data_IF_862742634888
#
_entry.id   IF_862742634888
#
_cell.length_a   1.000
_cell.length_b   1.000
_cell.length_c   1.000
_cell.angle_alpha   90.00
_cell.angle_beta   90.00
_cell.angle_gamma   90.00
#
_symmetry.space_group_name_H-M   'P 1'
#
loop_
_entity.id
_entity.type
_entity.pdbx_description
1 polymer ?
#
# COMPACT_ATOMS: atom_id res chain seq x y z
N UNK A 1 29.79 -35.99 7.66
CA UNK A 1 28.75 -35.62 7.86
C UNK A 1 28.81 -34.98 9.62
N UNK A 2 29.39 -34.16 9.96
CA UNK A 2 28.97 -33.27 11.43
C UNK A 2 29.57 -31.67 11.19
N UNK A 3 29.80 -31.61 9.87
CA UNK A 3 30.21 -30.24 9.32
C UNK A 3 28.80 -29.36 8.56
N UNK A 4 27.84 -30.26 8.10
CA UNK A 4 26.86 -29.70 7.21
C UNK A 4 25.99 -28.97 8.19
N UNK A 5 25.32 -30.12 9.18
CA UNK A 5 24.64 -29.38 10.30
C UNK A 5 25.16 -28.19 11.00
N UNK A 6 26.07 -28.14 11.34
CA UNK A 6 27.02 -27.10 12.16
C UNK A 6 26.25 -25.62 11.40
N UNK A 7 26.67 -25.90 10.42
CA UNK A 7 26.24 -24.54 8.82
C UNK A 7 24.42 -24.43 9.15
N UNK A 8 23.96 -25.42 8.65
CA UNK A 8 22.29 -25.30 9.05
C UNK A 8 22.19 -24.27 10.11
N UNK A 9 22.37 -25.07 11.21
CA UNK A 9 22.25 -24.49 12.54
C UNK A 9 22.48 -22.98 12.55
N UNK A 10 23.81 -22.77 12.10
CA UNK A 10 24.10 -21.32 12.25
C UNK A 10 23.60 -20.32 11.04
N UNK A 11 23.10 -21.21 9.89
CA UNK A 11 22.33 -20.17 8.92
C UNK A 11 20.75 -19.93 9.60
N UNK A 12 20.23 -21.22 10.00
CA UNK A 12 19.20 -21.02 10.69
C UNK A 12 18.95 -19.75 12.10
N UNK A 13 19.75 -19.97 12.78
CA UNK A 13 19.94 -18.72 13.60
C UNK A 13 20.09 -17.15 13.07
N UNK A 14 21.14 -17.00 12.16
CA UNK A 14 20.97 -16.05 11.89
C UNK A 14 19.60 -15.51 11.09
N UNK A 15 18.82 -16.23 10.69
CA UNK A 15 17.56 -15.79 10.06
C UNK A 15 16.88 -15.56 11.01
N UNK A 16 16.64 -16.36 12.05
CA UNK A 16 15.60 -15.86 13.00
C UNK A 16 16.10 -14.62 14.20
N UNK A 17 17.93 -14.13 14.25
CA UNK A 17 18.54 -12.62 14.44
C UNK A 17 17.99 -12.02 13.88
N UNK A 18 17.69 -12.28 12.47
CA UNK A 18 17.16 -11.26 11.71
C UNK A 18 15.92 -10.76 11.77
N UNK A 19 14.89 -11.62 12.10
CA UNK A 19 13.26 -11.79 12.18
C UNK A 19 13.18 -11.30 13.71
N UNK A 20 14.09 -11.52 14.72
CA UNK A 20 14.03 -10.90 15.95
C UNK A 20 14.24 -9.38 15.76
N UNK A 21 15.11 -8.91 14.84
CA UNK A 21 15.74 -7.43 14.98
C UNK A 21 14.60 -6.88 14.14
N UNK A 22 13.29 -7.61 13.66
CA UNK A 22 12.40 -6.91 13.21
C UNK A 22 11.41 -7.18 14.60
N UNK A 23 11.48 -8.08 15.48
CA UNK A 23 10.25 -7.92 16.60
C UNK A 23 10.80 -7.40 17.76
N UNK A 24 12.10 -6.73 18.17
CA UNK A 24 12.45 -6.22 19.12
C UNK A 24 12.99 -4.67 19.34
N UNK A 25 11.97 -3.80 18.79
CA UNK A 25 12.36 -2.71 19.63
C UNK A 25 11.77 -2.00 21.14
N UNK A 26 11.87 -2.10 22.21
CA UNK A 26 11.54 -1.39 23.08
C UNK A 26 12.32 -0.23 23.37
N UNK A 27 11.67 0.66 23.86
CA UNK A 27 11.84 2.02 24.64
C UNK A 27 13.51 2.25 25.74
N UNK A 28 13.80 3.38 24.65
CA UNK A 28 14.52 4.12 25.57
C UNK A 28 14.88 5.84 24.97
N UNK A 29 14.18 6.52 25.66
CA UNK A 29 14.47 8.00 26.01
C UNK A 29 13.44 8.47 26.80
N UNK A 30 12.89 8.06 27.94
CA UNK A 30 12.18 9.34 28.93
C UNK A 30 13.28 9.55 30.07
N UNK A 31 14.04 10.40 29.64
CA UNK A 31 14.47 11.28 30.81
C UNK A 31 15.02 12.95 30.14
N UNK A 32 14.55 13.41 31.24
CA UNK A 32 15.32 15.41 30.86
C UNK A 32 14.67 16.16 30.24
N UNK A 33 14.40 17.29 30.57
CA UNK A 33 13.54 18.39 31.50
C UNK A 33 12.79 19.26 31.32
N UNK A 34 12.26 19.43 32.12
CA UNK A 34 11.27 20.68 32.09
C UNK A 34 12.15 22.13 31.57
N UNK A 35 12.01 22.79 30.99
CA UNK A 35 12.27 24.37 31.38
C UNK A 35 11.61 25.19 30.32
N UNK A 36 10.41 25.70 30.67
CA UNK A 36 9.82 26.98 29.59
C UNK A 36 10.70 28.23 29.17
N UNK A 37 10.81 28.59 28.34
CA UNK A 37 11.44 29.97 27.92
C UNK A 37 10.49 30.24 26.80
N UNK A 38 9.51 31.58 26.96
CA UNK A 38 8.71 32.20 26.00
C UNK A 38 9.84 32.86 24.89
N UNK A 39 9.29 33.22 23.96
CA UNK A 39 9.55 34.24 23.15
C UNK A 39 8.91 34.41 21.93
N UNK A 40 8.52 36.25 21.67
CA UNK A 40 7.45 36.19 21.14
C UNK A 40 7.39 36.68 19.80
N UNK A 41 6.54 36.89 19.02
CA UNK A 41 6.21 37.17 17.22
C UNK A 41 7.43 38.37 16.93
N UNK A 42 7.53 38.05 15.99
CA UNK A 42 7.75 39.38 15.01
C UNK A 42 6.89 38.71 13.60
N UNK A 43 6.07 39.02 12.72
CA UNK A 43 5.37 38.99 11.94
C UNK A 43 6.05 40.25 10.72
N UNK A 44 6.21 39.70 9.60
CA UNK A 44 6.88 40.33 8.16
C UNK A 44 6.23 39.05 7.09
N UNK A 45 5.18 39.89 6.30
CA UNK A 45 4.19 39.88 5.45
C UNK A 45 4.80 39.46 4.16
N UNK A 46 4.31 38.62 3.54
CA UNK A 46 3.74 38.23 2.18
C UNK A 46 4.09 36.95 1.56
N UNK A 47 2.83 35.95 2.31
CA UNK A 47 2.40 35.21 1.50
C UNK A 47 1.02 34.31 1.59
N UNK A 48 0.34 33.98 0.64
CA UNK A 48 -1.43 33.90 0.90
C UNK A 48 -1.44 33.26 2.10
N UNK A 49 -2.89 33.34 2.65
CA UNK A 49 -3.13 33.01 4.18
C UNK A 49 -4.30 31.72 3.95
N UNK A 50 -3.82 30.68 4.58
CA UNK A 50 -4.41 29.59 5.08
C UNK A 50 -4.91 30.28 6.26
N UNK A 51 -6.12 30.68 6.52
CA UNK A 51 -6.26 31.28 7.98
C UNK A 51 -6.72 29.65 8.71
N UNK A 52 -5.51 29.90 9.67
CA UNK A 52 -5.54 29.00 10.76
C UNK A 52 -5.96 29.86 11.75
N UNK A 53 -7.33 29.02 12.29
CA UNK A 53 -8.00 29.39 13.54
C UNK A 53 -7.48 29.44 14.82
N UNK A 54 -6.21 29.82 15.24
CA UNK A 54 -5.51 29.44 16.74
C UNK A 54 -6.56 29.85 17.83
N UNK A 55 -7.00 28.59 19.02
CA UNK A 55 -7.44 28.92 20.07
C UNK A 55 -7.03 28.34 21.41
N UNK A 56 -6.36 29.68 21.62
CA UNK A 56 -5.61 29.96 23.19
C UNK A 56 -6.73 29.86 24.21
N UNK A 57 -6.26 28.81 25.34
CA UNK A 57 -7.26 28.59 26.20
C UNK A 57 -8.26 29.61 27.41
N UNK A 58 -9.78 28.87 26.82
CA UNK A 58 -10.64 29.89 27.86
C UNK A 58 -11.01 28.36 29.05
N UNK A 59 -11.24 29.10 30.46
CA UNK A 59 -11.77 28.13 31.67
C UNK A 59 -13.27 28.13 31.40
N UNK A 60 -13.80 27.23 32.19
CA UNK A 60 -15.05 27.50 32.45
C UNK A 60 -16.31 27.46 32.00
N UNK A 61 -16.86 25.51 31.94
CA UNK A 61 -18.20 25.45 32.24
C UNK A 61 -19.31 26.85 31.45
N UNK A 62 -20.17 25.91 30.61
CA UNK A 62 -21.88 26.41 30.09
C UNK A 62 -21.92 26.75 28.78
N UNK A 63 -22.21 26.02 27.92
CA UNK A 63 -22.85 26.43 26.46
C UNK A 63 -22.87 25.25 25.07
N UNK A 64 -23.56 24.63 24.40
CA UNK A 64 -23.56 23.99 23.70
C UNK A 64 -22.84 25.00 22.51
N UNK A 65 -21.51 25.49 22.19
CA UNK A 65 -21.24 25.48 20.80
C UNK A 65 -20.87 24.19 20.04
N UNK A 66 -21.58 24.61 18.84
CA UNK A 66 -22.08 23.25 17.78
C UNK A 66 -21.04 23.98 16.33
N UNK A 67 -19.88 22.36 16.87
CA UNK A 67 -18.81 21.88 15.90
C UNK A 67 -19.51 21.32 14.42
N UNK A 68 -20.14 21.61 13.56
CA UNK A 68 -20.78 21.12 12.82
C UNK A 68 -19.65 19.99 12.07
N UNK A 69 -19.23 19.22 12.75
CA UNK A 69 -18.93 17.59 12.56
C UNK A 69 -20.42 17.38 11.63
N UNK A 70 -19.89 17.22 10.29
CA UNK A 70 -20.90 16.33 9.27
C UNK A 70 -20.98 14.75 9.84
N UNK A 71 -20.75 14.55 11.43
CA UNK A 71 -21.01 13.06 11.31
C UNK A 71 -21.74 12.40 10.42
N UNK A 72 -21.29 11.10 9.61
CA UNK A 72 -21.91 10.13 9.26
C UNK A 72 -23.01 10.20 10.16
N UNK A 73 -24.51 9.57 10.17
CA UNK A 73 -25.03 8.99 11.01
C UNK A 73 -24.78 7.94 11.51
N UNK A 74 -25.01 7.49 12.77
CA UNK A 74 -24.60 5.81 13.78
C UNK A 74 -25.53 4.92 12.72
N UNK A 75 -26.28 5.30 11.74
CA UNK A 75 -27.06 4.14 11.03
C UNK A 75 -26.50 4.40 9.40
N UNK A 76 -25.51 4.07 9.22
CA UNK A 76 -25.55 3.55 7.70
C UNK A 76 -26.54 3.69 7.11
N UNK A 77 -27.30 4.63 6.31
CA UNK A 77 -28.42 4.38 5.06
C UNK A 77 -27.73 3.49 4.36
N UNK A 78 -28.50 2.59 3.66
CA UNK A 78 -28.10 1.97 2.00
C UNK A 78 -27.74 3.09 1.47
N UNK A 79 -27.46 2.09 0.16
CA UNK A 79 -26.68 3.55 -0.72
C UNK A 79 -27.95 4.84 -0.50
N UNK A 80 -26.93 6.40 -0.50
CA UNK A 80 -27.56 7.12 -0.51
C UNK A 80 -28.03 7.73 -2.23
N UNK A 81 -29.73 7.64 -2.28
CA UNK A 81 -29.92 8.20 -3.16
C UNK A 81 -29.63 9.58 -3.65
N UNK A 82 -28.97 9.16 -4.49
CA UNK A 82 -28.99 10.57 -5.15
C UNK A 82 -30.01 10.84 -6.12
N UNK A 83 -30.67 12.10 -6.37
CA UNK A 83 -32.42 12.23 -7.05
C UNK A 83 -31.14 12.00 -8.60
N UNK A 84 -32.01 11.72 -9.67
CA UNK A 84 -31.96 11.52 -11.34
C UNK A 84 -30.89 10.37 -11.65
N UNK A 85 -30.60 9.64 -10.48
CA UNK A 85 -30.21 8.21 -11.27
C UNK A 85 -31.32 6.97 -11.10
N UNK A 86 -31.93 6.29 -12.13
CA UNK A 86 -32.20 5.37 -12.06
C UNK A 86 -31.67 3.76 -11.32
N UNK A 87 -32.20 3.89 -10.26
CA UNK A 87 -31.47 2.75 -9.48
C UNK A 87 -31.42 1.46 -9.97
N UNK A 88 -30.84 1.25 -10.73
CA UNK A 88 -31.47 -0.65 -10.68
C UNK A 88 -32.10 -1.50 -9.80
N UNK A 89 -32.76 -1.97 -10.02
CA UNK A 89 -34.06 -2.75 -9.12
C UNK A 89 -33.17 -3.78 -8.21
N UNK A 90 -33.34 -3.92 -7.06
CA UNK A 90 -32.75 -4.03 -6.23
C UNK A 90 -32.46 -5.77 -6.20
N UNK A 91 -30.89 -6.24 -6.97
CA UNK A 91 -30.50 -7.03 -7.62
C UNK A 91 -30.57 -8.61 -6.57
N UNK A 92 -31.73 -9.05 -6.67
CA UNK A 92 -32.27 -10.28 -5.98
C UNK A 92 -30.96 -10.75 -5.31
N UNK A 93 -30.27 -10.80 -3.99
CA UNK A 93 -28.89 -11.35 -4.28
C UNK A 93 -29.07 -12.77 -4.78
N UNK A 94 -28.26 -12.87 -6.14
CA UNK A 94 -27.25 -13.80 -6.81
C UNK A 94 -26.07 -13.38 -6.01
N UNK A 95 -25.96 -13.18 -5.42
CA UNK A 95 -24.56 -13.08 -4.48
C UNK A 95 -23.99 -14.39 -4.37
N UNK A 96 -23.36 -15.47 -4.85
CA UNK A 96 -22.85 -16.40 -4.46
C UNK A 96 -22.17 -16.43 -2.69
N UNK A 97 -22.09 -17.64 -2.59
CA UNK A 97 -22.02 -17.69 -0.81
C UNK A 97 -21.53 -16.20 -0.07
N UNK A 98 -21.89 -15.69 0.51
CA UNK A 98 -21.50 -14.02 1.49
C UNK A 98 -19.86 -14.88 1.68
N UNK A 99 -19.52 -15.66 1.77
CA UNK A 99 -17.90 -15.92 2.15
C UNK A 99 -17.34 -16.89 1.37
N UNK A 100 -17.23 -16.88 -0.33
CA UNK A 100 -16.61 -17.87 -1.54
C UNK A 100 -15.21 -17.48 -0.67
N UNK A 101 -14.51 -18.74 -1.24
CA UNK A 101 -13.21 -19.01 -0.22
C UNK A 101 -12.18 -18.81 -1.41
N UNK A 102 -11.20 -17.59 -1.15
CA UNK A 102 -10.61 -17.34 -2.46
C UNK A 102 -9.61 -18.15 -2.81
N UNK A 103 -8.63 -18.35 -1.76
CA UNK A 103 -7.91 -19.58 -2.09
C UNK A 103 -8.27 -21.09 -2.10
N UNK A 104 -9.56 -21.16 -2.97
CA UNK A 104 -9.67 -22.40 -2.94
C UNK A 104 -9.13 -23.53 -4.07
N UNK A 105 -7.72 -24.01 -3.04
CA UNK A 105 -7.14 -24.95 -3.89
C UNK A 105 -7.70 -26.70 -4.22
N UNK A 106 -9.15 -26.64 -5.11
CA UNK A 106 -9.53 -27.47 -5.19
C UNK A 106 -10.02 -28.30 -4.30
N UNK A 107 -10.73 -28.55 -3.17
CA UNK A 107 -10.76 -29.27 -2.02
C UNK A 107 -9.64 -29.55 -1.02
N UNK A 108 -8.53 -29.38 -0.78
CA UNK A 108 -7.12 -29.83 -0.63
C UNK A 108 -7.48 -29.42 1.47
N UNK A 109 -7.36 -29.82 2.15
CA UNK A 109 -7.77 -29.99 3.22
C UNK A 109 -7.02 -29.03 3.97
N UNK A 110 -7.43 -27.94 5.01
CA UNK A 110 -6.94 -26.74 5.60
C UNK A 110 -5.79 -27.31 6.70
N UNK A 111 -4.59 -28.12 6.76
CA UNK A 111 -4.14 -28.45 7.52
C UNK A 111 -3.00 -28.04 7.68
N UNK A 112 -2.40 -27.25 6.95
CA UNK A 112 -0.80 -26.66 7.19
C UNK A 112 -0.65 -25.20 5.55
N UNK A 113 -0.46 -24.15 6.60
CA UNK A 113 0.27 -23.29 5.10
C UNK A 113 -1.52 -22.73 4.03
N UNK A 114 -2.17 -22.36 4.55
CA UNK A 114 -3.51 -21.74 4.49
C UNK A 114 -3.89 -20.36 4.62
N UNK A 115 -3.03 -19.84 5.11
CA UNK A 115 -2.77 -18.01 5.58
C UNK A 115 -2.61 -17.79 4.33
N UNK A 116 -3.57 -16.50 4.02
CA UNK A 116 -3.19 -15.51 2.99
C UNK A 116 -3.56 -14.24 3.76
N UNK A 117 -2.68 -13.64 3.79
CA UNK A 117 -2.14 -11.71 3.89
C UNK A 117 -1.99 -11.11 2.93
N UNK A 118 -1.59 -9.39 3.46
CA UNK A 118 -1.69 -8.73 2.55
C UNK A 118 -2.00 -8.69 1.10
N UNK A 119 -3.54 -8.44 0.64
CA UNK A 119 -4.11 -9.03 -0.58
C UNK A 119 -4.06 -7.80 -1.89
N UNK A 120 -4.08 -8.09 -2.54
CA UNK A 120 -4.11 -6.59 -3.63
C UNK A 120 -5.26 -7.45 -4.59
N UNK A 121 -6.28 -6.91 -5.63
CA UNK A 121 -7.09 -6.95 -6.05
C UNK A 121 -7.10 -6.48 -7.73
N UNK A 122 -7.34 -6.76 -8.90
CA UNK A 122 -8.35 -6.39 -10.11
C UNK A 122 -9.24 -6.78 -10.56
N UNK A 123 -10.11 -6.46 -10.80
CA UNK A 123 -11.33 -6.20 -11.60
C UNK A 123 -11.63 -5.91 -12.87
N UNK A 124 -12.28 -6.62 -13.65
CA UNK A 124 -12.46 -6.30 -15.12
C UNK A 124 -13.66 -7.34 -15.74
N UNK A 125 -14.47 -6.97 -16.03
CA UNK A 125 -15.64 -7.72 -16.80
C UNK A 125 -16.57 -8.52 -15.40
N UNK A 126 -16.55 -9.90 -15.77
CA UNK A 126 -16.65 -10.93 -14.95
C UNK A 126 -15.22 -11.24 -14.21
N UNK A 127 -14.49 -11.04 -14.69
CA UNK A 127 -13.20 -11.71 -14.10
C UNK A 127 -12.39 -10.79 -12.98
N UNK A 128 -12.49 -11.78 -11.97
CA UNK A 128 -11.36 -10.86 -10.83
C UNK A 128 -9.96 -11.90 -10.75
N UNK A 129 -8.96 -11.06 -10.53
CA UNK A 129 -7.31 -11.58 -9.97
C UNK A 129 -7.41 -11.02 -8.88
N UNK A 130 -6.70 -12.09 -7.55
CA UNK A 130 -6.39 -11.65 -5.98
C UNK A 130 -5.21 -12.22 -6.23
N UNK A 131 -4.26 -11.55 -5.66
CA UNK A 131 -2.96 -11.75 -4.99
C UNK A 131 -2.88 -11.61 -4.25
N UNK A 132 -1.94 -12.66 -2.71
CA UNK A 132 -1.88 -12.28 -1.82
C UNK A 132 -0.19 -13.54 -1.13
N UNK A 133 0.34 -12.89 -0.05
CA UNK A 133 1.42 -13.76 0.62
C UNK A 133 0.36 -15.12 1.10
N UNK A 134 1.16 -16.08 0.24
CA UNK A 134 1.35 -17.47 0.19
C UNK A 134 1.55 -18.40 1.08
N UNK A 135 1.74 -18.55 2.36
CA UNK A 135 2.51 -19.97 3.05
C UNK A 135 2.30 -21.32 2.40
N UNK A 136 1.18 -21.36 1.63
CA UNK A 136 1.14 -22.26 1.03
C UNK A 136 2.16 -22.87 0.01
N UNK A 137 2.35 -21.97 -0.66
CA UNK A 137 3.19 -21.70 -1.69
C UNK A 137 4.47 -21.89 -1.06
N UNK A 138 5.13 -20.88 0.15
CA UNK A 138 5.95 -21.35 0.74
C UNK A 138 6.37 -22.33 1.41
N UNK A 139 5.19 -23.20 1.58
CA UNK A 139 5.93 -24.57 2.10
C UNK A 139 5.81 -25.50 1.43
N UNK A 140 5.54 -25.46 0.11
CA UNK A 140 6.28 -26.19 -1.20
C UNK A 140 7.60 -25.70 -1.87
N UNK A 141 7.91 -24.67 -1.77
CA UNK A 141 8.96 -24.02 -2.76
C UNK A 141 10.19 -23.29 -1.52
N UNK A 142 11.27 -23.58 -2.00
CA UNK A 142 12.25 -22.56 -1.58
C UNK A 142 12.40 -21.21 -1.53
N UNK A 143 12.07 -20.55 -2.79
CA UNK A 143 12.22 -19.11 -2.42
C UNK A 143 10.96 -18.49 -3.42
N UNK A 144 9.33 -18.85 -2.66
CA UNK A 144 8.38 -18.14 -3.28
C UNK A 144 7.73 -18.20 -2.08
N UNK A 145 6.68 -17.32 -2.13
CA UNK A 145 5.93 -16.85 -1.12
C UNK A 145 4.51 -16.06 -1.79
N UNK A 146 4.43 -15.91 -2.94
CA UNK A 146 3.21 -14.99 -3.72
C UNK A 146 2.24 -15.97 -4.03
N UNK A 147 0.85 -16.25 -3.69
CA UNK A 147 0.23 -16.87 -4.49
C UNK A 147 -1.20 -15.72 -5.45
N UNK A 148 -1.72 -16.21 -5.93
CA UNK A 148 -3.10 -15.49 -6.77
C UNK A 148 -4.01 -16.74 -6.74
N UNK A 149 -5.46 -15.95 -7.55
CA UNK A 149 -6.71 -16.76 -7.45
C UNK A 149 -7.18 -15.85 -8.23
N UNK A 150 -8.11 -16.84 -9.18
CA UNK A 150 -8.98 -16.06 -10.20
C UNK A 150 -10.24 -16.31 -10.17
N UNK A 151 -10.90 -15.65 -10.47
CA UNK A 151 -12.62 -15.81 -10.59
C UNK A 151 -13.17 -15.43 -12.09
N UNK A 152 -13.85 -16.17 -12.90
CA UNK A 152 -14.13 -15.46 -14.05
C UNK A 152 -15.99 -15.22 -14.24
N UNK A 153 -16.42 -15.61 -13.22
CA UNK A 153 -17.80 -15.21 -12.59
C UNK A 153 -18.34 -14.66 -11.60
N UNK A 154 -17.40 -13.67 -11.87
CA UNK A 154 -18.02 -12.11 -10.80
C UNK A 154 -17.80 -12.44 -9.19
N UNK A 155 -16.76 -13.82 -8.76
CA UNK A 155 -16.51 -13.69 -7.48
C UNK A 155 -17.06 -15.45 -6.78
N UNK A 156 -17.88 -15.31 -7.91
CA UNK A 156 -18.86 -16.83 -7.58
C UNK A 156 -18.04 -17.78 -7.36
N UNK A 157 -17.11 -18.10 -8.00
CA UNK A 157 -16.36 -19.20 -8.37
C UNK A 157 -14.48 -19.03 -8.34
N UNK A 158 -13.73 -19.47 -7.42
CA UNK A 158 -12.78 -18.95 -7.42
C UNK A 158 -11.62 -20.40 -7.91
N UNK A 159 -10.73 -20.02 -8.29
CA UNK A 159 -9.63 -21.19 -8.75
C UNK A 159 -8.16 -20.21 -7.95
N UNK A 160 -7.59 -21.46 -7.26
CA UNK A 160 -6.45 -20.94 -6.62
C UNK A 160 -5.27 -21.15 -8.02
N UNK A 161 -4.32 -20.52 -8.08
CA UNK A 161 -3.36 -20.52 -8.82
C UNK A 161 -1.99 -20.69 -8.58
N UNK A 162 -1.78 -21.06 -7.34
CA UNK A 162 -0.43 -21.80 -6.98
C UNK A 162 0.40 -20.42 -6.92
N UNK A 163 1.83 -21.03 -6.99
CA UNK A 163 3.22 -20.70 -7.58
C UNK A 163 2.85 -19.84 -8.41
N UNK A 164 3.98 -18.62 -8.58
CA UNK A 164 3.91 -17.65 -9.43
C UNK A 164 5.20 -18.57 -10.32
N UNK A 165 5.73 -18.26 -11.26
CA UNK A 165 6.48 -18.82 -12.60
C UNK A 165 8.02 -18.61 -11.65
N UNK A 166 8.55 -19.66 -11.25
CA UNK A 166 10.00 -20.02 -10.47
C UNK A 166 10.99 -19.08 -11.21
N UNK A 167 11.94 -18.62 -10.38
CA UNK A 167 13.21 -17.24 -11.07
C UNK A 167 14.12 -17.72 -9.73
N UNK A 168 15.22 -17.08 -10.64
CA UNK A 168 16.74 -17.41 -9.34
C UNK A 168 16.32 -15.96 -8.39
N UNK A 169 15.55 -15.33 -8.74
CA UNK A 169 15.08 -14.41 -7.54
C UNK A 169 14.08 -14.84 -6.82
N UNK A 170 12.86 -15.42 -7.18
CA UNK A 170 11.90 -15.63 -6.51
C UNK A 170 10.97 -14.66 -6.16
N UNK A 171 10.39 -15.01 -5.55
CA UNK A 171 8.94 -14.41 -5.55
C UNK A 171 9.00 -14.16 -3.71
N UNK A 172 8.55 -13.07 -2.81
CA UNK A 172 8.46 -12.62 -1.39
C UNK A 172 7.39 -12.28 -0.79
N UNK A 173 6.09 -12.11 -1.90
CA UNK A 173 4.91 -11.44 -1.00
C UNK A 173 4.79 -9.73 -1.05
N UNK A 174 4.16 -9.63 -0.39
CA UNK A 174 3.85 -7.83 -0.58
C UNK A 174 3.03 -7.55 -1.59
N UNK A 175 2.16 -7.94 -2.46
CA UNK A 175 2.16 -8.18 -3.77
C UNK A 175 1.26 -6.78 -4.04
N UNK A 176 1.13 -6.08 -5.17
CA UNK A 176 0.37 -5.28 -5.87
C UNK A 176 -0.31 -5.85 -7.21
N UNK A 177 -0.80 -5.44 -7.71
CA UNK A 177 -1.55 -5.58 -9.29
C UNK A 177 -1.81 -4.36 -9.92
N UNK A 178 -1.91 -4.05 -11.06
CA UNK A 178 -2.16 -3.29 -12.04
C UNK A 178 -2.90 -3.63 -13.22
N UNK A 179 -3.65 -3.67 -14.01
CA UNK A 179 -4.12 -3.87 -15.04
C UNK A 179 -3.88 -2.70 -16.13
N UNK A 180 -3.07 -2.56 -17.29
CA UNK A 180 -3.67 -1.99 -18.79
C UNK A 180 -4.69 -2.53 -18.74
N UNK A 181 -5.66 -1.17 -19.42
CA UNK A 181 -7.29 -1.36 -20.01
C UNK A 181 -7.47 -1.30 -21.07
N UNK A 182 -6.19 -1.10 -22.08
CA UNK A 182 -6.45 -1.15 -23.51
C UNK A 182 -6.06 -2.55 -23.61
N UNK A 183 -4.66 -2.90 -23.09
CA UNK A 183 -4.23 -4.58 -23.75
C UNK A 183 -4.65 -5.96 -23.28
N UNK A 184 -5.13 -5.27 -21.65
CA UNK A 184 -5.82 -6.33 -20.77
C UNK A 184 -4.61 -6.88 -20.39
N UNK A 185 -3.37 -6.61 -20.58
CA UNK A 185 -2.03 -7.09 -19.55
C UNK A 185 -2.21 -6.42 -18.21
N UNK A 186 -2.33 -7.56 -17.06
CA UNK A 186 -1.87 -7.12 -15.77
C UNK A 186 -0.36 -7.50 -15.52
N UNK A 187 -0.72 -6.75 -14.58
CA UNK A 187 1.32 -6.60 -13.74
C UNK A 187 1.05 -6.66 -12.72
N UNK A 188 2.01 -7.84 -12.26
CA UNK A 188 1.65 -7.83 -10.99
C UNK A 188 3.20 -7.87 -9.96
N UNK A 189 3.32 -6.99 -9.02
CA UNK A 189 5.04 -6.67 -8.17
C UNK A 189 5.16 -7.27 -6.78
N UNK A 190 5.89 -8.02 -6.86
CA UNK A 190 5.90 -8.49 -5.49
C UNK A 190 7.52 -8.33 -4.90
N UNK A 191 7.65 -8.16 -3.52
CA UNK A 191 9.25 -8.66 -3.13
C UNK A 191 9.93 -9.61 -3.93
N UNK A 192 11.28 -9.37 -3.99
CA UNK A 192 12.50 -10.30 -4.41
C UNK A 192 12.52 -11.02 -2.88
N UNK A 193 12.57 -12.50 -3.20
CA UNK A 193 13.01 -13.62 -2.43
C UNK A 193 14.44 -13.24 -2.25
N UNK A 194 15.27 -13.48 -3.24
CA UNK A 194 16.76 -13.75 -3.23
C UNK A 194 17.89 -12.84 -3.65
N UNK A 195 16.86 -11.85 -3.92
CA UNK A 195 17.41 -10.25 -4.75
C UNK A 195 16.36 -9.03 -3.92
N UNK A 196 17.30 -8.17 -3.81
CA UNK A 196 16.52 -6.79 -3.47
C UNK A 196 16.15 -5.93 -3.92
N UNK A 197 15.52 -6.69 -5.14
CA UNK A 197 14.80 -5.84 -6.09
C UNK A 197 13.33 -6.39 -6.40
N UNK A 198 12.48 -5.53 -6.61
CA UNK A 198 11.01 -5.66 -7.07
C UNK A 198 10.73 -7.04 -8.39
N UNK A 199 10.61 -7.86 -8.13
CA UNK A 199 9.79 -8.53 -9.30
C UNK A 199 8.31 -8.03 -9.86
N UNK A 200 8.33 -8.40 -11.26
CA UNK A 200 7.30 -7.92 -12.11
C UNK A 200 7.23 -9.08 -12.69
N UNK A 201 5.50 -9.46 -12.44
CA UNK A 201 5.41 -10.89 -13.78
C UNK A 201 4.01 -9.87 -14.18
N UNK A 202 3.77 -10.69 -15.35
CA UNK A 202 3.10 -10.15 -16.69
C UNK A 202 2.09 -11.27 -16.94
N UNK A 203 0.83 -10.88 -16.95
CA UNK A 203 -0.03 -11.96 -17.25
C UNK A 203 -0.83 -11.02 -18.65
N UNK A 204 -1.09 -12.02 -20.08
CA UNK A 204 -1.45 -11.55 -20.98
C UNK A 204 -2.71 -12.39 -21.55
N UNK A 205 -3.49 -13.20 -20.15
CA UNK A 205 -4.34 -14.22 -20.87
C UNK A 205 -5.57 -14.18 -19.63
N UNK A 206 -5.46 -12.35 -18.88
CA UNK A 206 -6.50 -11.97 -17.98
C UNK A 206 -6.38 -12.52 -16.66
N UNK A 207 -5.35 -12.79 -16.25
CA UNK A 207 -4.32 -13.47 -15.27
C UNK A 207 -4.84 -15.11 -15.38
N UNK A 208 -4.71 -16.06 -16.51
CA UNK A 208 -4.74 -17.32 -16.13
C UNK A 208 -3.32 -18.17 -16.25
N UNK A 209 -2.55 -17.55 -16.73
CA UNK A 209 -1.11 -17.67 -16.39
C UNK A 209 0.14 -16.32 -16.24
N UNK A 210 1.17 -16.60 -15.53
CA UNK A 210 2.02 -15.17 -16.06
C UNK A 210 3.02 -16.13 -16.52
N UNK A 211 3.99 -14.63 -17.07
CA UNK A 211 5.00 -14.99 -17.62
C UNK A 211 6.25 -15.08 -16.80
N UNK A 212 7.60 -15.02 -17.35
CA UNK A 212 8.65 -14.63 -16.32
C UNK A 212 8.87 -13.54 -15.77
N UNK A 213 9.62 -13.63 -14.36
CA UNK A 213 9.80 -11.72 -14.16
C UNK A 213 10.21 -11.10 -14.57
N UNK A 214 10.57 -10.31 -14.49
CA UNK A 214 11.27 -9.04 -14.85
C UNK A 214 11.91 -7.85 -13.61
N UNK A 215 13.01 -7.38 -13.53
CA UNK A 215 13.40 -6.56 -12.43
C UNK A 215 12.36 -5.16 -12.74
N UNK A 216 11.74 -4.90 -11.89
CA UNK A 216 10.81 -3.80 -12.00
C UNK A 216 11.80 -2.31 -11.25
N UNK A 217 12.52 -2.43 -10.38
CA UNK A 217 13.93 -1.61 -10.16
C UNK A 217 14.98 -1.71 -10.32
N UNK A 218 15.36 -1.57 -11.49
CA UNK A 218 16.61 -1.69 -12.28
C UNK A 218 17.90 -0.84 -11.02
N UNK A 219 18.96 -1.22 -10.15
CA UNK A 219 19.67 -0.52 -9.95
C UNK A 219 19.29 -0.15 -8.61
N UNK A 220 18.29 -0.75 -7.95
CA UNK A 220 17.14 -0.91 -7.06
C UNK A 220 18.18 -1.61 -5.77
N UNK A 221 18.16 -1.15 -4.55
CA UNK A 221 18.70 -2.38 -3.32
C UNK A 221 18.19 -2.53 -1.92
N UNK A 222 17.65 -3.63 -1.52
CA UNK A 222 16.33 -3.79 -0.42
C UNK A 222 15.50 -2.71 -0.63
N UNK A 223 14.82 -3.41 -1.59
CA UNK A 223 13.41 -2.25 -1.92
C UNK A 223 12.18 -3.33 -1.03
N UNK A 224 11.08 -2.36 -0.67
CA UNK A 224 10.13 -2.75 -0.07
C UNK A 224 8.46 -1.52 -0.35
N UNK A 225 7.60 -2.05 -0.12
CA UNK A 225 6.61 -1.25 -0.21
C UNK A 225 6.49 -0.39 -1.18
N UNK A 226 6.37 -1.37 -2.29
CA UNK A 226 5.95 -1.14 -3.61
C UNK A 226 4.24 -1.13 -4.06
N UNK A 227 4.67 -0.21 -5.36
CA UNK A 227 2.64 0.35 -5.67
C UNK A 227 3.16 0.15 -6.99
N UNK A 228 2.40 0.00 -7.83
CA UNK A 228 2.32 -0.05 -9.12
C UNK A 228 0.81 0.32 -10.00
N UNK A 229 0.83 0.89 -10.86
CA UNK A 229 -0.26 1.67 -11.68
C UNK A 229 -0.12 2.02 -13.04
N UNK A 230 -0.80 1.67 -13.79
CA UNK A 230 -0.80 2.60 -15.25
C UNK A 230 -1.70 2.93 -15.67
N UNK A 231 -1.22 3.83 -16.63
CA UNK A 231 -1.85 4.96 -17.11
C UNK A 231 -2.96 4.81 -18.37
N UNK A 232 -4.27 4.75 -17.68
CA UNK A 232 -5.26 4.10 -18.61
C UNK A 232 -5.96 5.04 -19.01
N UNK A 233 -5.71 6.26 -19.61
CA UNK A 233 -6.37 7.71 -19.86
C UNK A 233 -6.08 7.44 -21.35
N UNK A 234 -6.72 7.81 -22.61
CA UNK A 234 -6.30 8.16 -23.58
C UNK A 234 -5.19 9.36 -24.31
N UNK A 235 -4.26 8.87 -24.54
CA UNK A 235 -3.52 9.85 -25.25
C UNK A 235 -1.90 9.52 -24.97
N UNK A 236 -1.22 9.99 -25.17
CA UNK A 236 0.26 9.79 -25.25
C UNK A 236 1.27 8.99 -23.85
N UNK A 237 0.55 9.12 -22.65
CA UNK A 237 0.41 8.34 -21.58
C UNK A 237 0.09 6.84 -21.60
N UNK A 238 -0.67 6.74 -22.87
CA UNK A 238 -2.03 5.21 -22.30
C UNK A 238 -0.76 3.82 -23.04
N UNK A 239 -1.28 3.44 -21.35
CA UNK A 239 0.10 1.86 -21.17
C UNK A 239 0.98 2.23 -20.65
N UNK A 240 1.10 2.97 -20.52
CA UNK A 240 2.27 3.31 -19.36
C UNK A 240 2.74 2.96 -17.91
N UNK A 241 3.37 2.27 -17.17
CA UNK A 241 3.23 1.63 -16.02
C UNK A 241 4.10 2.31 -14.88
N UNK A 242 4.05 2.54 -13.37
CA UNK A 242 4.51 4.02 -12.65
C UNK A 242 5.15 2.72 -11.64
N UNK A 243 6.32 2.45 -11.45
CA UNK A 243 6.25 1.57 -9.92
C UNK A 243 6.92 2.35 -9.08
N UNK A 244 6.31 2.60 -7.42
CA UNK A 244 6.85 3.04 -7.02
C UNK A 244 7.76 2.23 -5.59
N UNK A 245 8.73 2.65 -5.18
CA UNK A 245 9.14 1.54 -3.98
C UNK A 245 10.40 2.23 -2.54
N UNK A 246 10.09 1.97 -1.72
CA UNK A 246 10.85 2.47 -1.16
C UNK A 246 12.18 1.47 -0.70
N UNK A 247 13.44 2.05 -0.85
CA UNK A 247 14.62 2.20 -1.06
C UNK A 247 15.03 1.94 0.34
N UNK A 248 15.61 0.66 1.11
CA UNK A 248 15.91 0.57 2.21
C UNK A 248 17.89 0.35 2.37
N UNK A 249 18.30 0.44 1.18
CA UNK A 249 19.54 0.16 0.70
C UNK A 249 20.60 1.73 1.02
N UNK A 250 21.60 1.72 0.05
CA UNK A 250 22.41 2.82 -0.14
C UNK A 250 21.36 3.69 -1.04
N UNK A 251 20.56 3.65 -1.56
CA UNK A 251 19.23 4.74 -2.17
C UNK A 251 18.90 5.78 -0.86
N UNK A 252 18.71 4.62 0.06
CA UNK A 252 17.96 5.47 1.27
C UNK A 252 16.84 6.65 0.68
N UNK A 253 15.79 6.30 -0.38
CA UNK A 253 14.78 6.87 -0.76
C UNK A 253 13.47 6.34 -1.03
N UNK A 254 12.37 7.38 -1.43
CA UNK A 254 11.40 7.01 -2.59
C UNK A 254 11.86 6.57 -3.85
N UNK A 255 11.35 5.86 -4.77
CA UNK A 255 11.94 6.33 -6.00
C UNK A 255 10.58 5.43 -6.73
N UNK A 256 10.61 6.67 -8.07
CA UNK A 256 9.60 6.28 -9.04
C UNK A 256 10.53 5.44 -10.44
N UNK A 257 10.37 4.48 -10.31
CA UNK A 257 10.45 3.53 -12.25
C UNK A 257 9.16 3.48 -13.28
N UNK A 258 9.74 3.24 -13.90
CA UNK A 258 8.35 3.65 -15.40
C UNK A 258 9.11 2.62 -16.10
N UNK A 259 7.67 1.83 -16.49
CA UNK A 259 8.08 1.55 -18.07
C UNK A 259 7.18 1.93 -19.40
N UNK A 260 7.49 2.25 -20.74
CA UNK A 260 7.01 2.44 -21.69
C UNK A 260 6.71 1.57 -22.79
N UNK A 261 7.05 0.10 -22.56
CA UNK A 261 7.56 -0.78 -23.52
C UNK A 261 6.25 -2.32 -23.38
N UNK A 262 5.65 -1.92 -22.04
CA UNK A 262 4.47 -2.84 -21.67
C UNK A 262 5.14 -3.78 -20.75
N UNK A 263 5.99 -3.37 -19.90
CA UNK A 263 6.31 -3.88 -18.80
C UNK A 263 7.75 -4.68 -19.40
N UNK A 264 8.58 -4.69 -20.66
CA UNK A 264 9.41 -5.11 -20.89
C UNK A 264 10.63 -4.97 -20.14
N UNK A 265 10.91 -3.59 -19.85
CA UNK A 265 12.19 -3.07 -19.17
C UNK A 265 11.29 -1.97 -18.60
N UNK A 266 12.31 -1.78 -17.23
CA UNK A 266 12.02 -0.33 -16.35
C UNK A 266 12.89 0.37 -16.27
N UNK A 267 12.68 1.47 -15.75
CA UNK A 267 13.66 2.83 -15.69
C UNK A 267 13.23 3.80 -15.02
N UNK A 268 14.19 4.90 -14.84
CA UNK A 268 15.66 4.21 -15.15
C UNK A 268 16.61 3.57 -13.91
N UNK A 269 17.60 2.97 -13.96
CA UNK A 269 18.15 2.35 -13.48
C UNK A 269 18.62 3.19 -12.16
N UNK A 270 18.30 2.77 -11.12
CA UNK A 270 18.53 3.79 -9.79
C UNK A 270 17.15 4.43 -9.24
N UNK A 271 16.71 4.49 -10.21
CA UNK A 271 14.81 4.77 -9.99
C UNK A 271 15.12 6.79 -9.81
N UNK A 272 13.93 7.43 -10.25
CA UNK A 272 13.99 9.29 -10.35
C UNK A 272 13.48 8.94 -8.90
N UNK A 273 14.35 9.93 -8.28
CA UNK A 273 13.86 10.14 -6.66
C UNK A 273 13.22 11.38 -6.21
N UNK A 274 12.01 10.70 -5.74
CA UNK A 274 10.98 11.17 -5.06
C UNK A 274 10.85 12.01 -3.90
N UNK A 275 11.58 11.20 -2.89
CA UNK A 275 12.24 11.95 -1.48
C UNK A 275 12.95 11.06 -1.00
N UNK A 276 14.23 11.87 -0.80
CA UNK A 276 15.57 11.14 0.13
C UNK A 276 15.54 11.38 1.53
N UNK A 277 15.51 9.97 2.13
CA UNK A 277 15.17 9.44 3.36
C UNK A 277 16.57 9.58 4.04
N UNK A 278 16.06 9.66 5.17
CA UNK A 278 17.12 8.91 6.55
C UNK A 278 16.44 7.67 7.17
N UNK A 279 17.52 6.79 7.43
CA UNK A 279 17.05 5.53 7.72
C UNK A 279 15.34 5.14 8.69
N UNK A 280 14.55 6.12 9.20
CA UNK A 280 13.37 6.09 9.57
C UNK A 280 12.52 6.98 9.24
N UNK A 281 12.80 7.76 8.17
CA UNK A 281 12.19 9.41 7.73
C UNK A 281 10.79 9.16 6.52
N UNK A 282 10.89 8.45 5.90
CA UNK A 282 9.82 8.35 4.77
C UNK A 282 9.94 6.89 4.39
N UNK A 283 8.12 6.75 4.00
CA UNK A 283 7.14 5.23 4.47
C UNK A 283 6.29 5.61 2.99
N UNK A 284 5.40 4.33 3.34
CA UNK A 284 4.61 4.67 2.38
C UNK A 284 4.37 4.93 1.14
N UNK A 285 5.36 4.32 0.30
CA UNK A 285 5.49 4.72 -1.28
C UNK A 285 4.00 4.44 -2.01
N UNK A 286 3.24 5.15 -2.69
CA UNK A 286 2.09 5.01 -3.41
C UNK A 286 1.97 6.09 -4.94
N UNK A 287 1.73 5.61 -5.64
CA UNK A 287 1.31 6.24 -7.12
C UNK A 287 -0.02 6.36 -8.33
N UNK A 288 0.02 7.19 -8.15
CA UNK A 288 -1.34 7.58 -9.16
C UNK A 288 -1.32 8.46 -10.61
N UNK A 289 -2.06 8.21 -11.28
CA UNK A 289 -1.49 8.93 -12.92
C UNK A 289 -3.56 9.44 -12.41
N UNK A 290 -3.53 11.38 -13.37
CA UNK A 290 -4.56 11.38 -13.37
C UNK A 290 -4.56 12.03 -14.90
N UNK A 291 -6.40 11.92 -15.41
CA UNK A 291 -6.79 12.20 -16.68
C UNK A 291 -5.88 13.30 -17.72
N UNK A 292 -4.72 14.02 -17.28
CA UNK A 292 -3.77 14.81 -17.82
C UNK A 292 -2.73 14.20 -17.96
N UNK A 293 -2.45 12.68 -18.16
CA UNK A 293 -1.28 11.83 -17.63
C UNK A 293 -0.57 12.18 -16.44
N UNK A 294 -0.63 13.62 -15.79
CA UNK A 294 0.46 13.44 -14.93
C UNK A 294 0.18 12.15 -13.59
N UNK A 295 1.45 11.87 -13.08
CA UNK A 295 2.25 11.25 -12.31
C UNK A 295 2.06 11.88 -11.17
N UNK A 296 1.24 11.56 -9.38
CA UNK A 296 1.79 11.63 -8.40
C UNK A 296 2.04 10.29 -7.55
N UNK A 297 3.21 10.54 -7.45
CA UNK A 297 4.05 10.15 -5.93
C UNK A 297 3.95 10.61 -4.65
N UNK A 298 3.33 9.83 -3.68
CA UNK A 298 2.81 10.46 -2.17
C UNK A 298 4.12 9.24 -1.32
N UNK A 299 3.85 10.08 -0.05
CA UNK A 299 4.67 9.20 0.77
C UNK A 299 3.92 9.98 2.63
N UNK A 300 4.59 9.11 3.41
CA UNK A 300 4.71 9.48 4.32
C UNK A 300 5.80 9.64 5.36
N UNK A 301 5.59 11.30 5.83
CA UNK A 301 7.46 11.61 6.58
C UNK A 301 7.13 11.46 7.67
N UNK A 302 7.93 10.84 8.49
CA UNK A 302 7.75 10.67 10.10
C UNK A 302 7.48 11.95 10.92
N UNK A 303 8.02 12.85 10.29
CA UNK A 303 7.54 13.87 11.06
C UNK A 303 5.93 14.38 10.90
N UNK A 304 4.92 13.42 10.41
CA UNK A 304 3.74 13.96 10.62
C UNK A 304 3.44 14.62 9.84
N UNK A 305 3.42 13.99 8.55
CA UNK A 305 3.09 14.56 7.25
C UNK A 305 3.11 13.60 6.38
N UNK A 306 1.88 13.69 5.57
CA UNK A 306 1.23 13.11 3.59
C UNK A 306 2.14 14.59 2.74
N UNK A 307 2.36 13.66 2.02
CA UNK A 307 3.00 14.46 0.91
C UNK A 307 3.03 13.65 -0.65
N UNK A 308 3.13 15.07 -1.33
CA UNK A 308 2.75 14.48 -2.76
C UNK A 308 3.96 15.15 -3.73
N UNK A 309 4.38 14.48 -4.48
CA UNK A 309 5.07 15.13 -5.96
C UNK A 309 3.93 15.07 -7.22
N UNK A 310 3.98 16.21 -8.12
CA UNK A 310 3.53 16.07 -9.40
C UNK A 310 4.60 15.55 -9.91
N UNK A 311 4.69 14.76 -11.83
CA UNK A 311 5.17 14.81 -12.53
C UNK A 311 4.09 15.20 -13.93
N UNK A 312 4.32 16.33 -14.86
CA UNK A 312 4.00 16.57 -15.90
C UNK A 312 4.81 16.06 -17.17
N UNK A 313 5.21 14.61 -17.24
CA UNK A 313 6.27 14.65 -17.99
C UNK A 313 6.21 12.99 -18.32
N UNK A 314 4.99 12.45 -17.39
CA UNK A 314 4.97 11.07 -17.38
C UNK A 314 6.21 10.30 -16.76
N UNK A 315 6.38 11.32 -15.40
CA UNK A 315 7.18 10.10 -14.53
C UNK A 315 9.06 10.78 -14.90
N UNK A 316 9.57 11.34 -15.91
CA UNK A 316 10.92 11.70 -16.06
C UNK A 316 11.24 12.84 -14.98
N UNK A 317 10.21 14.00 -14.67
CA UNK A 317 10.58 14.55 -13.48
C UNK A 317 9.91 14.96 -12.97
N UNK A 318 9.76 15.70 -11.55
CA UNK A 318 8.79 15.66 -10.65
C UNK A 318 9.31 17.43 -10.08
N UNK A 319 7.85 18.13 -10.02
CA UNK A 319 7.76 19.19 -9.38
C UNK A 319 7.81 19.57 -7.60
N UNK A 320 8.33 20.28 -7.32
CA UNK A 320 8.37 20.42 -5.55
C UNK A 320 7.38 19.57 -4.57
N UNK A 321 7.40 19.06 -3.59
CA UNK A 321 6.77 18.50 -2.79
C UNK A 321 5.77 19.37 -2.39
N UNK A 322 4.23 19.02 -2.56
CA UNK A 322 3.18 19.09 -1.76
C UNK A 322 2.78 18.58 -0.62
N UNK A 323 2.36 19.58 0.36
CA UNK A 323 2.57 18.46 2.10
C UNK A 323 0.61 18.75 2.12
N UNK A 324 0.36 17.38 1.90
CA UNK A 324 -1.68 17.13 1.89
C UNK A 324 -1.50 17.03 3.32
N UNK A 325 -1.39 16.87 3.97
CA UNK A 325 -2.34 16.99 5.70
C UNK A 325 -0.46 16.88 6.72
N UNK A 326 -0.71 17.57 7.48
CA UNK A 326 0.67 17.55 8.26
C UNK A 326 0.12 17.93 9.85
N UNK A 327 1.03 17.72 10.92
CA UNK A 327 1.02 17.31 12.28
C UNK A 327 0.11 16.02 12.49
N UNK A 328 0.13 14.97 11.74
CA UNK A 328 -0.15 13.65 12.24
C UNK A 328 0.68 13.48 13.40
N UNK A 329 -0.56 12.41 14.31
CA UNK A 329 0.55 11.42 15.16
C UNK A 329 1.80 10.77 14.43
N UNK A 330 3.17 10.57 14.86
CA UNK A 330 3.74 10.15 14.71
C UNK A 330 3.71 8.26 15.53
N UNK A 331 2.79 8.22 15.41
CA UNK A 331 2.46 6.70 15.93
C UNK A 331 2.75 5.45 14.63
N UNK A 332 3.42 4.98 14.78
CA UNK A 332 3.69 4.13 13.94
C UNK A 332 3.00 2.89 13.68
N UNK A 333 1.81 2.53 12.52
CA UNK A 333 0.72 1.93 12.88
C UNK A 333 -0.59 2.69 12.85
N UNK A 334 -1.12 3.79 12.96
CA UNK A 334 -1.80 4.58 13.25
C UNK A 334 -2.94 3.55 13.91
N UNK A 335 -3.10 3.65 15.24
CA UNK A 335 -4.08 2.86 16.09
C UNK A 335 -5.25 2.63 15.35
N UNK A 336 -5.76 2.18 14.66
CA UNK A 336 -7.58 1.86 14.76
C UNK A 336 -8.01 0.95 15.45
N UNK A 337 -7.11 0.14 16.11
CA UNK A 337 -7.59 -1.17 17.56
C UNK A 337 -8.55 -1.67 17.08
N UNK A 338 -7.97 -2.18 15.35
CA UNK A 338 -8.40 -3.34 14.80
C UNK A 338 -8.28 -4.84 15.40
N UNK A 339 -8.85 -5.68 16.06
CA UNK A 339 -9.00 -6.84 16.48
C UNK A 339 -9.50 -7.74 15.24
N UNK A 340 -8.73 -9.30 15.78
CA UNK A 340 -9.39 -9.85 14.78
C UNK A 340 -9.41 -11.23 15.56
N UNK A 341 -10.48 -12.15 15.72
CA UNK A 341 -9.51 -13.76 16.06
C UNK A 341 -9.48 -14.26 15.55
N UNK A 342 -8.16 -15.14 16.31
CA UNK A 342 -7.65 -16.08 15.02
C UNK A 342 -8.19 -17.37 15.36
N UNK A 343 -7.73 -17.97 14.33
CA UNK A 343 -8.43 -19.26 13.66
C UNK A 343 -7.64 -20.49 15.00
N UNK A 344 -8.36 -20.54 16.31
CA UNK A 344 -7.79 -21.58 17.47
C UNK A 344 -7.86 -20.54 18.62
N UNK A 345 -8.71 -19.34 18.73
CA UNK A 345 -8.90 -18.81 19.89
C UNK A 345 -7.92 -17.74 20.04
N UNK A 346 -7.96 -16.42 20.35
CA UNK A 346 -6.60 -15.74 21.03
C UNK A 346 -7.05 -14.05 19.44
N UNK A 347 -6.78 -13.11 20.59
CA UNK A 347 -7.18 -12.01 20.24
C UNK A 347 -5.69 -11.26 19.22
N UNK A 348 -5.41 -11.12 17.89
CA UNK A 348 -4.45 -10.38 17.96
C UNK A 348 -4.92 -9.02 16.75
N UNK A 349 -4.19 -7.92 17.24
CA UNK A 349 -4.17 -6.66 16.42
C UNK A 349 -3.90 -6.48 15.27
N UNK A 350 -4.12 -6.48 14.03
CA UNK A 350 -4.11 -5.66 12.96
C UNK A 350 -3.04 -4.43 12.50
N UNK A 351 -2.23 -4.26 12.06
CA UNK A 351 -1.18 -2.94 11.62
C UNK A 351 -2.48 -2.22 10.69
N UNK A 352 -2.23 -1.36 11.14
CA UNK A 352 -3.08 -0.02 10.24
C UNK A 352 -1.71 1.11 9.97
N UNK A 353 -1.36 1.13 9.28
CA UNK A 353 -0.31 2.42 8.96
C UNK A 353 -1.08 3.80 8.14
N UNK A 354 -0.86 5.05 8.86
CA UNK A 354 -0.64 6.39 8.80
C UNK A 354 -0.24 6.75 6.84
N UNK A 355 -0.42 5.35 6.19
CA UNK A 355 0.11 5.54 4.66
C UNK A 355 -0.41 6.24 4.25
N UNK A 356 -0.26 7.24 2.71
CA UNK A 356 -1.19 7.30 1.74
C UNK A 356 -2.39 6.58 1.06
N UNK A 357 -3.18 6.61 0.65
CA UNK A 357 -3.96 5.58 0.11
C UNK A 357 -4.46 6.72 -1.24
N UNK A 358 -4.02 7.11 -2.36
CA UNK A 358 -4.91 7.99 -3.14
C UNK A 358 -5.84 7.15 -4.15
N UNK A 359 -6.61 8.23 -4.76
CA UNK A 359 -8.09 7.47 -5.73
C UNK A 359 -8.26 8.89 -6.54
N UNK A 360 -7.47 9.13 -7.46
CA UNK A 360 -8.34 10.02 -9.23
C UNK A 360 -9.20 10.04 -9.15
N UNK A 361 -10.33 10.84 -9.49
CA UNK A 361 -11.77 11.01 -10.11
C UNK A 361 -11.18 11.34 -11.85
N UNK A 362 -11.34 10.00 -12.39
CA UNK A 362 -11.35 9.91 -14.35
C UNK A 362 -11.94 10.99 -14.95
N UNK A 363 -12.82 11.49 -14.43
CA UNK A 363 -13.60 12.39 -15.24
C UNK A 363 -12.95 14.28 -14.70
N UNK A 364 -13.26 14.49 -13.47
CA UNK A 364 -12.88 15.67 -12.88
C UNK A 364 -11.03 16.07 -12.67
N UNK A 365 -10.67 14.76 -12.53
CA UNK A 365 -9.32 14.63 -11.92
C UNK A 365 -8.68 14.91 -10.49
N UNK A 366 -10.07 15.30 -10.08
CA UNK A 366 -9.24 15.29 -8.11
C UNK A 366 -9.12 14.53 -7.65
N UNK A 367 -8.16 14.53 -6.88
CA UNK A 367 -7.30 13.58 -6.44
C UNK A 367 -8.28 13.81 -5.00
N UNK A 368 -7.80 12.30 -4.15
CA UNK A 368 -8.61 11.60 -2.86
C UNK A 368 -8.14 11.31 -2.23
N UNK A 369 -7.28 11.24 -0.80
CA UNK A 369 -6.34 10.50 -0.07
C UNK A 369 -6.64 10.19 1.15
N UNK A 370 -6.97 8.96 1.35
CA UNK A 370 -7.61 8.30 2.40
C UNK A 370 -6.27 8.23 3.29
N UNK A 371 -6.42 8.36 4.49
CA UNK A 371 -5.45 8.10 5.96
C UNK A 371 -5.78 7.45 7.52
N UNK A 372 -5.28 7.23 7.97
CA UNK A 372 -5.53 7.26 9.38
C UNK A 372 -4.50 7.94 10.40
N UNK A 373 -5.55 8.30 11.34
CA UNK A 373 -4.72 9.27 12.27
C UNK A 373 -5.55 8.87 13.50
N UNK A 374 -4.36 8.61 14.45
CA UNK A 374 -4.72 8.15 15.88
C UNK A 374 -4.35 9.47 16.17
N UNK A 375 -5.07 10.22 17.35
CA UNK A 375 -5.40 11.42 17.90
C UNK A 375 -4.83 11.50 19.36
N UNK A 376 -3.94 10.18 19.81
CA UNK A 376 -2.89 10.02 20.93
C UNK A 376 -4.12 9.86 22.17
N UNK A 377 -3.51 9.65 23.32
CA UNK A 377 -4.16 9.53 24.94
C UNK A 377 -5.39 8.63 24.67
N UNK A 378 -4.76 7.91 24.03
CA UNK A 378 -5.87 5.92 24.64
C UNK A 378 -7.00 6.13 23.40
N UNK A 379 -7.61 7.29 22.68
CA UNK A 379 -8.61 6.90 21.74
C UNK A 379 -7.69 6.10 20.40
N UNK A 380 -8.57 5.66 19.75
CA UNK A 380 -8.45 5.15 18.49
C UNK A 380 -8.00 6.02 17.30
N UNK A 381 -7.73 5.36 15.99
CA UNK A 381 -7.50 5.71 14.83
C UNK A 381 -8.91 6.69 14.10
N UNK A 382 -8.93 7.81 14.02
CA UNK A 382 -10.20 7.43 12.89
C UNK A 382 -9.41 7.73 11.18
N UNK A 383 -10.29 7.60 9.80
CA UNK A 383 -10.18 7.70 8.94
C UNK A 383 -10.88 8.87 8.10
N UNK A 384 -9.89 9.70 7.48
CA UNK A 384 -10.09 11.30 6.93
C UNK A 384 -10.05 10.49 5.04
#
# INVERSE_FOLDING_TARGET
NKHSIKAHLLWSALILLALLAVCAIPFALGQRSKQSSQIQKVLGAGSAVVQQKKSEPADTETGPEKYMVRMMPAALPGPVRLPGFEYPSLVRSLLPSVNALINNNNGASCTQGFTQSETTVVSFASTIVAGFNDSGSFSVSSNQFTGWSRSTDSGATWTDGGLLPASAGGDAGDPVLARDSTTGRIYFATLGFSVGTIQVFRSTDNGATWLAPINGTPGGASEDKEWITVDNFVGVGNGNVYLVSRNFGAGNGIYLYRSTDGGNTFGPSGGTLIVSGSPTNVQGAYVTVSPDHSVHAYWYHNGGSLNVRKSTDQGVTFGAPVTIVSSLSTATNGDLGLTGTLNGGGTLGFRSNTFPHAAVNPVSGNIYVAYNESPGGGDKANIF
#
